data_IF_338871005098
#
_entry.id   IF_338871005098
#
_cell.length_a   1.000
_cell.length_b   1.000
_cell.length_c   1.000
_cell.angle_alpha   90.00
_cell.angle_beta   90.00
_cell.angle_gamma   90.00
#
_symmetry.space_group_name_H-M   'P 1'
#
loop_
_entity.id
_entity.type
_entity.pdbx_description
1 polymer ?
#
# COMPACT_ATOMS: atom_id res chain seq x y z
N UNK A 1 -2.19 -1.58 3.53
CA UNK A 1 -2.52 -0.21 4.28
C UNK A 1 -0.58 0.30 3.97
N UNK A 2 -0.02 -0.33 5.18
CA UNK A 2 1.13 0.37 5.20
C UNK A 2 2.51 0.29 3.94
N UNK A 3 2.45 -0.22 2.35
CA UNK A 3 2.68 -0.50 1.98
C UNK A 3 2.51 1.67 1.04
N UNK A 4 1.58 1.70 1.17
CA UNK A 4 1.22 2.98 0.89
C UNK A 4 1.86 4.25 1.90
N UNK A 5 2.22 4.31 3.30
CA UNK A 5 3.46 4.39 4.22
C UNK A 5 4.12 4.71 3.55
N UNK A 6 5.11 3.48 3.23
CA UNK A 6 6.17 3.24 3.38
C UNK A 6 6.70 3.68 1.83
N UNK A 7 5.79 4.17 0.38
CA UNK A 7 5.91 4.77 -0.33
C UNK A 7 6.56 6.12 0.01
N UNK A 8 5.62 6.72 0.58
CA UNK A 8 5.64 8.03 1.04
C UNK A 8 6.97 8.73 1.86
N UNK A 9 7.61 7.14 2.25
CA UNK A 9 9.06 7.30 2.99
C UNK A 9 9.66 7.16 1.83
N UNK A 10 9.41 6.86 0.54
CA UNK A 10 10.48 6.10 -0.11
C UNK A 10 10.82 7.00 -1.45
N UNK A 11 11.91 7.65 -1.85
CA UNK A 11 12.39 8.71 -2.77
C UNK A 11 11.99 8.28 -3.95
N UNK A 12 11.52 6.70 -4.84
CA UNK A 12 10.83 6.56 -5.58
C UNK A 12 9.24 6.84 -6.03
N UNK A 13 8.93 7.34 -5.08
CA UNK A 13 7.32 7.28 -5.06
C UNK A 13 7.17 8.89 -4.76
N UNK A 14 5.78 9.33 -4.86
CA UNK A 14 5.29 10.92 -4.07
C UNK A 14 5.05 10.63 -2.97
N UNK A 15 5.30 11.61 -2.51
CA UNK A 15 5.20 12.29 -1.00
C UNK A 15 4.19 12.48 -0.13
N UNK A 16 3.19 12.26 -0.97
CA UNK A 16 1.52 12.37 -0.02
C UNK A 16 0.73 11.23 -0.63
N UNK A 17 -0.15 10.89 0.68
CA UNK A 17 -1.42 9.61 0.46
C UNK A 17 -1.97 9.80 -0.73
N UNK A 18 -2.36 11.20 -0.99
CA UNK A 18 -3.20 11.13 -2.53
C UNK A 18 -2.58 11.04 -3.68
N UNK A 19 -1.47 11.29 -3.88
CA UNK A 19 -0.56 11.59 -4.71
C UNK A 19 -0.38 9.95 -5.13
N UNK A 20 0.01 8.94 -3.93
CA UNK A 20 0.58 7.86 -3.90
C UNK A 20 -0.86 6.95 -4.35
N UNK A 21 -1.85 7.41 -3.99
CA UNK A 21 -3.47 6.74 -3.82
C UNK A 21 -3.94 6.87 -5.15
N UNK A 22 -3.66 8.12 -5.97
CA UNK A 22 -4.14 8.48 -7.39
C UNK A 22 -3.28 8.13 -8.59
N UNK A 23 -2.35 7.66 -7.87
CA UNK A 23 -0.96 7.87 -9.39
C UNK A 23 -1.74 7.05 -10.63
N UNK A 24 -1.69 7.46 -11.40
CA UNK A 24 -2.29 6.77 -12.16
C UNK A 24 -0.97 6.57 -13.73
N UNK A 25 0.30 6.69 -13.49
CA UNK A 25 0.60 6.26 -14.21
C UNK A 25 2.25 5.54 -13.58
N UNK A 26 2.36 4.36 -13.65
CA UNK A 26 1.36 3.66 -13.70
C UNK A 26 0.33 3.47 -12.93
N UNK A 27 -0.82 2.65 -12.73
CA UNK A 27 -2.06 2.97 -12.00
C UNK A 27 -1.56 2.01 -10.81
N UNK A 28 -1.72 2.27 -9.90
CA UNK A 28 -0.96 1.35 -8.49
C UNK A 28 -2.65 1.18 -7.82
N UNK A 29 -3.58 1.99 -7.76
CA UNK A 29 -4.39 1.07 -6.79
C UNK A 29 -6.19 0.95 -7.79
N UNK A 30 -6.53 0.19 -8.55
CA UNK A 30 -7.61 -0.03 -9.21
C UNK A 30 -8.66 0.99 -8.91
N UNK A 31 -8.76 1.07 -7.27
CA UNK A 31 -10.44 1.13 -6.54
C UNK A 31 -10.06 2.81 -6.80
N UNK A 32 -9.05 3.79 -6.82
CA UNK A 32 -8.79 5.09 -7.03
C UNK A 32 -9.92 5.96 -7.82
N UNK A 33 -10.14 5.17 -8.67
CA UNK A 33 -11.11 5.92 -9.32
C UNK A 33 -12.92 5.62 -8.66
N UNK A 34 -13.04 5.16 -8.28
CA UNK A 34 -14.45 4.58 -7.10
C UNK A 34 -14.20 5.96 -5.79
N UNK A 35 -13.40 5.64 -5.19
CA UNK A 35 -13.66 6.62 -4.29
C UNK A 35 -14.50 7.35 -4.39
N UNK A 36 -14.69 8.89 -4.87
CA UNK A 36 -15.68 9.73 -5.26
C UNK A 36 -16.64 9.12 -4.81
N UNK A 37 -17.48 7.93 -5.23
CA UNK A 37 -18.78 7.20 -4.89
C UNK A 37 -18.77 5.83 -4.54
N UNK A 38 -17.65 5.94 -2.99
CA UNK A 38 -17.62 4.31 -2.85
C UNK A 38 -17.61 5.15 -1.64
N UNK A 39 -18.63 4.92 -0.27
CA UNK A 39 -19.14 4.98 1.12
C UNK A 39 -17.97 4.36 1.60
N UNK A 40 -16.84 4.53 2.20
CA UNK A 40 -15.77 3.47 3.30
C UNK A 40 -16.55 2.97 4.19
N UNK A 41 -16.56 1.51 4.90
CA UNK A 41 -17.02 1.32 6.01
C UNK A 41 -16.11 1.24 6.97
N UNK A 42 -17.14 0.45 8.44
CA UNK A 42 -15.88 0.58 9.58
C UNK A 42 -14.89 -0.79 9.70
N UNK A 43 -14.54 -1.38 8.80
CA UNK A 43 -13.77 -2.35 8.40
C UNK A 43 -12.65 -1.54 7.54
N UNK A 44 -12.70 -1.00 7.25
CA UNK A 44 -11.60 0.07 6.34
C UNK A 44 -10.87 1.20 7.20
N UNK A 45 -11.63 1.31 7.84
CA UNK A 45 -11.56 2.68 8.92
C UNK A 45 -10.43 1.74 10.19
N UNK A 46 -11.13 0.67 10.39
CA UNK A 46 -10.30 -0.19 11.27
C UNK A 46 -9.00 -0.33 10.99
N UNK A 47 -9.28 -0.78 9.77
CA UNK A 47 -7.43 -1.44 9.02
C UNK A 47 -6.59 -0.73 8.95
N UNK A 48 -7.36 0.95 8.66
CA UNK A 48 -6.25 1.91 8.87
C UNK A 48 -6.13 2.55 10.28
N UNK A 49 -7.02 2.53 11.02
CA UNK A 49 -6.39 2.95 12.43
C UNK A 49 -5.56 1.59 13.11
N UNK A 50 -5.60 0.67 12.72
CA UNK A 50 -4.87 -0.88 13.20
C UNK A 50 -3.57 -0.48 12.63
N UNK A 51 -3.16 -0.06 11.66
CA UNK A 51 -1.88 0.05 10.80
C UNK A 51 -1.24 1.32 11.15
N UNK A 52 -2.45 2.23 11.76
CA UNK A 52 -1.18 3.53 12.15
C UNK A 52 -0.82 3.84 13.36
N UNK A 53 -1.75 3.01 14.40
CA UNK A 53 -1.28 2.09 15.68
C UNK A 53 -0.56 1.33 16.18
N UNK A 54 0.16 -0.10 15.31
CA UNK A 54 0.36 -0.64 15.23
C UNK A 54 1.91 -0.09 15.79
N UNK A 55 2.46 -0.63 16.99
CA UNK A 55 3.45 -0.37 17.75
C UNK A 55 5.21 -1.09 16.93
N UNK A 56 4.66 -1.77 15.99
CA UNK A 56 5.58 -2.63 15.31
C UNK A 56 4.78 -2.73 13.86
N UNK A 57 5.54 -2.23 12.42
CA UNK A 57 4.99 -2.44 11.10
C UNK A 57 5.05 -3.77 10.86
N UNK A 58 4.00 -4.75 9.98
CA UNK A 58 4.01 -5.34 9.62
C UNK A 58 5.04 -5.89 8.54
N UNK A 59 5.41 -4.85 8.28
CA UNK A 59 6.54 -4.76 6.66
C UNK A 59 7.34 -3.68 6.99
N UNK A 60 8.70 -4.02 6.47
CA UNK A 60 9.92 -3.21 6.48
C UNK A 60 9.66 -1.94 5.56
N UNK A 61 10.70 -0.87 5.76
CA UNK A 61 10.00 0.43 5.07
C UNK A 61 10.02 0.58 3.79
N UNK A 62 11.23 -0.64 3.22
CA UNK A 62 11.54 -0.80 2.19
C UNK A 62 10.81 -1.51 1.08
N UNK A 63 9.30 -2.16 1.80
CA UNK A 63 8.65 -3.37 1.39
C UNK A 63 7.31 -1.93 0.60
N UNK A 64 7.74 -2.22 -0.69
CA UNK A 64 6.53 -0.89 -1.50
C UNK A 64 6.42 -1.65 -2.72
N UNK A 65 5.88 -2.73 -2.83
CA UNK A 65 5.43 -3.49 -4.07
C UNK A 65 4.73 -4.50 -3.36
N UNK A 66 3.62 -4.79 -4.27
CA UNK A 66 2.29 -5.63 -3.67
C UNK A 66 1.51 -6.19 -5.07
N UNK A 67 1.59 -7.59 -5.46
CA UNK A 67 0.46 -8.09 -6.39
C UNK A 67 0.35 -9.35 -6.33
N UNK A 68 -0.73 -10.00 -6.75
CA UNK A 68 -0.72 -11.19 -6.74
C UNK A 68 0.35 -12.16 -7.47
N UNK A 69 1.31 -11.50 -7.79
CA UNK A 69 2.37 -12.15 -7.81
C UNK A 69 3.64 -11.37 -7.61
N UNK A 70 4.96 -11.89 -7.55
CA UNK A 70 6.14 -11.10 -7.07
C UNK A 70 6.43 -9.83 -8.46
N UNK A 71 6.19 -8.94 -7.80
CA UNK A 71 6.87 -7.53 -9.10
C UNK A 71 8.62 -8.23 -9.41
N UNK A 72 9.31 -8.37 -8.47
CA UNK A 72 10.47 -8.36 -8.80
C UNK A 72 11.05 -9.62 -7.84
N UNK A 73 12.14 -9.89 -8.48
CA UNK A 73 13.11 -11.14 -7.26
C UNK A 73 13.65 -11.24 -5.45
N UNK A 74 13.32 -9.71 -5.59
CA UNK A 74 13.50 -9.24 -3.79
C UNK A 74 12.22 -9.41 -3.08
N UNK A 75 11.38 -10.46 -2.87
CA UNK A 75 10.54 -11.24 -2.62
C UNK A 75 10.80 -11.01 -1.06
N UNK A 76 9.93 -10.28 0.30
CA UNK A 76 9.86 -10.04 1.37
C UNK A 76 8.80 -11.59 2.02
N UNK A 77 7.76 -11.33 1.35
CA UNK A 77 6.75 -12.55 1.97
C UNK A 77 5.61 -12.78 1.22
N UNK A 78 4.92 -13.48 1.23
CA UNK A 78 3.33 -13.71 1.14
C UNK A 78 2.43 -13.82 2.02
N UNK A 79 1.70 -12.90 2.10
CA UNK A 79 0.33 -12.36 3.21
C UNK A 79 -0.78 -12.44 2.14
N UNK A 80 -1.60 -13.91 2.57
CA UNK A 80 -3.03 -13.73 2.18
C UNK A 80 -2.88 -13.96 0.93
N UNK A 81 -3.48 -13.21 -0.51
CA UNK A 81 -3.21 -13.64 -2.06
C UNK A 81 -1.91 -12.72 -2.93
N UNK A 82 -1.42 -11.76 -1.78
CA UNK A 82 -0.28 -10.96 -1.83
C UNK A 82 0.87 -11.79 -1.67
N UNK A 83 2.04 -10.84 -2.79
CA UNK A 83 3.01 -11.41 -2.56
C UNK A 83 3.58 -9.56 -2.29
N UNK A 84 4.56 -9.55 -1.10
CA UNK A 84 5.26 -8.43 -1.08
C UNK A 84 6.75 -8.44 -1.54
N UNK A 85 7.15 -7.34 -2.61
CA UNK A 85 8.38 -7.53 -2.53
C UNK A 85 8.93 -6.17 -2.34
N UNK A 86 10.39 -5.87 -2.00
CA UNK A 86 10.91 -4.97 -1.65
C UNK A 86 11.26 -3.86 -2.70
N UNK A 87 11.64 -2.60 -2.33
CA UNK A 87 12.17 -1.71 -3.70
C UNK A 87 13.26 -2.41 -4.71
#
# INVERSE_FOLDING_TARGET
MEVVLNRILSPSFPDTVDEVVYQRNPLQFSPSALIPTTTPTEEQYRAVETALAAAEPITDADVVYFSTSAQNGRVYATIGAHVFCRE
#
